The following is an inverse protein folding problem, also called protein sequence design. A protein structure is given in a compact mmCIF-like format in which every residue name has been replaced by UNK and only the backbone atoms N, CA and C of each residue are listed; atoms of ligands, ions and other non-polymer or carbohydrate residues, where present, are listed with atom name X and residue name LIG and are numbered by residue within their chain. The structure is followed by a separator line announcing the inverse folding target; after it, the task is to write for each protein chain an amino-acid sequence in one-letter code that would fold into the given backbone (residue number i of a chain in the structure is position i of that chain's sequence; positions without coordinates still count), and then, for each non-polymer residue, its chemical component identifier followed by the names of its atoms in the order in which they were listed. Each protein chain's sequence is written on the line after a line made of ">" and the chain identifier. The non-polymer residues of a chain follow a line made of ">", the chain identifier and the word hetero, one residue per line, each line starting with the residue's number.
data_IF_483757732484
#
_entry.id   IF_483757732484
#
_cell.length_a   1.000
_cell.length_b   1.000
_cell.length_c   1.000
_cell.angle_alpha   90.00
_cell.angle_beta   90.00
_cell.angle_gamma   90.00
#
_symmetry.space_group_name_H-M   'P 1'
#
loop_
_entity.id
_entity.type
_entity.pdbx_description
1 polymer ?
#
# COMPACT_ATOMS: atom_id res chain seq x y z
N UNK A 1 -8.81 20.98 -57.75
CA UNK A 1 -9.28 21.88 -56.56
C UNK A 1 -9.79 20.69 -55.73
N UNK A 2 -9.72 19.49 -56.01
CA UNK A 2 -10.12 18.30 -54.96
C UNK A 2 -9.18 18.13 -53.99
N UNK A 3 -7.61 18.17 -54.56
CA UNK A 3 -6.38 17.52 -53.38
C UNK A 3 -6.38 18.05 -52.33
N UNK A 4 -6.53 19.40 -52.57
CA UNK A 4 -5.94 20.36 -51.33
C UNK A 4 -6.64 19.73 -50.17
N UNK A 5 -8.19 19.46 -50.51
CA UNK A 5 -9.34 19.40 -49.18
C UNK A 5 -9.03 18.21 -48.61
N UNK A 6 -8.77 16.81 -49.34
CA UNK A 6 -8.26 15.51 -48.93
C UNK A 6 -7.20 15.06 -47.75
N UNK A 7 -6.29 16.32 -48.40
CA UNK A 7 -5.03 16.55 -47.41
C UNK A 7 -4.90 17.07 -45.98
N UNK A 8 -6.03 18.14 -46.22
CA UNK A 8 -6.20 19.09 -44.71
C UNK A 8 -7.26 17.67 -44.20
N UNK A 9 -8.08 16.96 -44.57
CA UNK A 9 -9.09 15.85 -43.41
C UNK A 9 -7.91 14.81 -43.20
N UNK A 10 -7.06 14.22 -43.60
CA UNK A 10 -6.40 13.27 -43.13
C UNK A 10 -5.46 13.98 -42.10
N UNK A 11 -4.62 15.26 -42.33
CA UNK A 11 -3.97 15.80 -41.25
C UNK A 11 -4.77 16.39 -39.91
N UNK A 12 -5.79 16.59 -39.92
CA UNK A 12 -6.86 16.72 -39.24
C UNK A 12 -7.34 15.38 -38.23
N UNK A 13 -7.45 14.34 -39.15
CA UNK A 13 -7.62 13.28 -38.45
C UNK A 13 -6.80 12.77 -37.67
N UNK A 14 -5.28 12.54 -38.11
CA UNK A 14 -3.98 12.29 -37.27
C UNK A 14 -3.87 13.47 -35.79
N UNK A 15 -4.15 14.48 -35.92
CA UNK A 15 -4.03 15.05 -34.82
C UNK A 15 -4.89 14.55 -33.59
N UNK A 16 -6.26 14.30 -34.78
CA UNK A 16 -7.67 13.94 -33.23
C UNK A 16 -7.31 12.84 -32.79
N UNK A 17 -6.59 12.19 -33.53
CA UNK A 17 -6.22 10.31 -32.64
C UNK A 17 -4.86 10.64 -32.26
N UNK A 18 -3.65 11.58 -32.50
CA UNK A 18 -2.85 11.63 -31.07
C UNK A 18 -3.56 12.48 -30.47
N UNK A 19 -4.31 13.38 -30.26
CA UNK A 19 -4.57 13.84 -29.25
C UNK A 19 -5.92 12.51 -28.15
N UNK A 20 -6.60 11.66 -28.88
CA UNK A 20 -7.51 10.92 -28.03
C UNK A 20 -6.42 10.26 -27.30
N UNK A 21 -5.24 9.62 -28.13
CA UNK A 21 -4.09 8.79 -27.23
C UNK A 21 -3.37 9.55 -26.03
N UNK A 22 -2.86 10.04 -26.25
CA UNK A 22 -2.63 11.06 -25.11
C UNK A 22 -3.69 11.56 -23.75
N UNK A 23 -4.75 11.29 -24.35
CA UNK A 23 -5.80 11.50 -22.70
C UNK A 23 -6.03 10.12 -22.01
N UNK A 24 -5.52 8.79 -22.75
CA UNK A 24 -6.13 7.84 -22.11
C UNK A 24 -4.98 7.62 -21.29
N UNK A 25 -3.47 7.62 -21.33
CA UNK A 25 -2.26 7.46 -20.70
C UNK A 25 -2.65 8.14 -19.14
N UNK A 26 -3.61 9.32 -18.77
CA UNK A 26 -3.26 9.66 -18.21
C UNK A 26 -4.36 9.28 -16.75
N UNK A 27 -5.22 8.72 -16.98
CA UNK A 27 -6.41 8.18 -16.14
C UNK A 27 -5.81 6.76 -15.58
N UNK A 28 -4.62 6.13 -15.63
CA UNK A 28 -4.44 4.95 -14.97
C UNK A 28 -3.60 4.96 -13.63
N UNK A 29 -3.58 6.30 -13.20
CA UNK A 29 -2.63 6.51 -11.63
C UNK A 29 -3.65 6.92 -10.48
N UNK A 30 -4.53 6.44 -10.05
CA UNK A 30 -5.39 6.36 -9.29
C UNK A 30 -4.88 5.31 -7.83
N UNK A 31 -3.79 6.04 -7.71
CA UNK A 31 -2.80 6.09 -6.32
C UNK A 31 -3.74 6.97 -5.11
N UNK A 32 -4.09 6.42 -4.47
CA UNK A 32 -4.48 6.78 -3.00
C UNK A 32 -3.67 7.18 -2.52
N UNK A 33 -2.76 8.87 -2.32
CA UNK A 33 -1.80 9.16 -2.08
C UNK A 33 -1.81 9.27 -0.65
N UNK A 34 -3.06 8.85 -0.16
CA UNK A 34 -3.13 8.90 1.60
C UNK A 34 -2.65 7.02 1.64
N UNK A 35 -1.02 7.22 2.34
CA UNK A 35 -0.58 6.25 2.89
C UNK A 35 -1.61 5.63 4.18
N UNK A 36 -2.45 4.63 4.32
CA UNK A 36 -3.16 4.06 5.63
C UNK A 36 -2.57 4.42 6.82
N UNK A 37 -2.57 5.36 7.35
CA UNK A 37 -1.90 5.65 9.42
C UNK A 37 -1.81 4.35 10.06
N UNK A 38 -0.95 3.93 10.61
CA UNK A 38 -0.57 2.87 11.91
C UNK A 38 0.52 3.19 12.21
N UNK A 39 0.49 2.45 13.66
CA UNK A 39 1.33 2.49 14.53
C UNK A 39 2.32 1.73 14.45
N UNK A 40 1.85 1.03 14.02
CA UNK A 40 2.37 -0.83 13.54
C UNK A 40 2.01 -1.54 12.46
N UNK A 41 2.88 -2.02 11.90
CA UNK A 41 2.45 -2.91 10.83
C UNK A 41 2.96 -4.81 11.10
N UNK A 42 2.10 -5.52 10.27
CA UNK A 42 2.46 -6.76 10.14
C UNK A 42 2.39 -7.62 8.73
N UNK A 43 3.28 -8.16 8.41
CA UNK A 43 2.99 -8.85 6.70
C UNK A 43 3.54 -10.24 7.08
N UNK A 44 3.52 -11.06 6.05
CA UNK A 44 3.87 -12.06 6.00
C UNK A 44 4.99 -12.55 5.61
N UNK A 45 6.03 -11.87 4.89
CA UNK A 45 7.07 -11.37 4.17
C UNK A 45 8.31 -10.85 5.75
N UNK A 46 7.45 -10.42 6.78
CA UNK A 46 7.89 -9.52 8.01
C UNK A 46 8.78 -10.53 8.50
N UNK A 47 9.26 -9.34 9.89
CA UNK A 47 10.35 -10.39 10.76
C UNK A 47 10.20 -9.50 12.27
N UNK A 48 10.08 -10.60 12.98
CA UNK A 48 9.42 -10.11 14.77
C UNK A 48 11.12 -9.45 15.06
N UNK A 49 11.82 -9.31 15.04
CA UNK A 49 13.25 -8.78 14.95
C UNK A 49 13.36 -7.02 14.32
N UNK A 50 12.54 -6.85 14.12
CA UNK A 50 12.30 -5.65 13.35
C UNK A 50 10.91 -4.40 14.25
N UNK A 51 10.85 -3.36 13.68
CA UNK A 51 10.80 -2.19 14.62
C UNK A 51 9.04 -2.54 14.51
N UNK A 52 8.30 -3.17 13.06
CA UNK A 52 7.23 -3.04 13.00
C UNK A 52 6.82 -1.65 12.49
N UNK A 53 7.56 -0.39 12.56
CA UNK A 53 6.87 0.74 12.27
C UNK A 53 6.67 1.06 10.62
N UNK A 54 7.44 0.39 9.97
CA UNK A 54 7.70 0.38 8.63
C UNK A 54 6.66 -0.55 7.97
N UNK A 55 5.51 0.53 6.92
CA UNK A 55 4.72 -0.60 5.61
C UNK A 55 5.28 -1.63 5.37
N UNK A 56 6.43 -1.48 5.14
CA UNK A 56 6.89 -2.14 4.28
C UNK A 56 8.90 -2.58 4.59
N UNK A 57 9.51 -3.86 4.01
CA UNK A 57 10.86 -3.55 4.37
C UNK A 57 11.64 -2.69 3.85
N UNK A 58 12.73 -2.05 4.49
CA UNK A 58 13.82 -0.99 4.23
C UNK A 58 14.60 -1.74 3.41
N UNK A 59 15.30 -1.09 2.63
CA UNK A 59 16.37 -1.37 1.17
C UNK A 59 17.14 -2.51 1.81
N UNK A 60 17.88 -2.08 2.75
CA UNK A 60 18.76 -3.47 3.65
C UNK A 60 17.63 -4.24 4.36
N UNK A 61 16.79 -4.33 4.15
CA UNK A 61 15.77 -5.86 5.19
C UNK A 61 16.35 -5.65 6.74
N UNK A 62 16.81 -4.70 6.92
CA UNK A 62 17.05 -4.32 8.83
C UNK A 62 16.29 -4.00 9.53
N UNK A 63 14.65 -3.17 8.64
CA UNK A 63 13.67 -2.89 9.45
C UNK A 63 12.56 -3.29 8.46
N UNK A 64 10.96 -3.07 9.20
CA UNK A 64 9.97 -3.40 8.30
C UNK A 64 8.65 -3.76 8.96
N UNK A 65 7.92 -4.09 8.48
CA UNK A 65 6.61 -5.01 9.16
C UNK A 65 6.74 -6.08 10.46
N UNK A 66 6.30 -6.41 11.34
CA UNK A 66 6.18 -7.62 12.21
C UNK A 66 5.87 -8.56 11.30
N UNK A 67 6.66 -9.79 11.56
CA UNK A 67 6.06 -11.35 10.83
C UNK A 67 4.48 -11.79 11.24
N UNK A 68 4.51 -11.57 12.75
CA UNK A 68 3.50 -12.21 13.79
C UNK A 68 2.04 -11.50 14.65
N UNK A 69 1.02 -11.41 14.44
CA UNK A 69 0.20 -10.50 15.45
C UNK A 69 0.28 -10.58 16.86
N UNK A 70 0.97 -11.33 17.43
CA UNK A 70 1.69 -12.08 18.91
C UNK A 70 2.85 -11.24 19.11
N UNK A 71 3.54 -10.68 18.35
CA UNK A 71 4.70 -9.87 18.33
C UNK A 71 3.80 -8.19 18.13
N UNK A 72 3.16 -8.16 17.25
CA UNK A 72 2.71 -6.22 17.23
C UNK A 72 1.85 -6.36 18.74
N UNK A 73 1.02 -7.24 19.20
CA UNK A 73 0.31 -6.99 20.37
C UNK A 73 1.71 -6.91 21.56
N UNK A 74 2.09 -7.31 21.64
CA UNK A 74 3.43 -7.35 22.89
C UNK A 74 4.50 -5.53 22.42
N UNK A 75 4.75 -5.89 21.15
CA UNK A 75 5.01 -4.12 21.19
C UNK A 75 3.64 -2.97 21.65
N UNK A 76 2.72 -3.70 20.73
CA UNK A 76 1.72 -2.41 21.48
C UNK A 76 1.45 -2.31 23.01
N UNK A 77 1.53 -3.63 23.71
CA UNK A 77 1.81 -3.36 25.50
C UNK A 77 2.55 -2.82 25.65
N UNK A 78 3.54 -2.92 25.58
CA UNK A 78 4.99 -2.09 25.75
C UNK A 78 4.76 -0.24 25.02
N UNK A 79 4.44 -0.10 24.01
CA UNK A 79 4.05 1.49 23.32
C UNK A 79 2.94 1.95 24.11
N UNK A 80 2.17 1.50 24.89
CA UNK A 80 0.84 1.99 25.56
C UNK A 80 1.25 2.64 26.72
N UNK A 81 2.56 2.50 27.53
CA UNK A 81 2.74 2.99 28.88
C UNK A 81 3.23 4.53 28.52
N UNK A 82 2.07 5.72 28.73
CA UNK A 82 1.70 6.92 28.33
C UNK A 82 1.33 7.52 27.22
N UNK A 83 0.30 6.61 26.82
CA UNK A 83 -0.06 7.24 25.56
C UNK A 83 -1.54 6.41 25.76
N UNK A 84 -2.27 7.85 25.43
CA UNK A 84 -3.74 7.78 25.67
C UNK A 84 -4.55 8.29 24.53
N UNK A 85 -3.98 7.43 23.44
CA UNK A 85 -5.12 7.17 22.16
C UNK A 85 -5.29 5.72 21.60
N UNK A 86 -5.78 5.77 20.79
CA UNK A 86 -5.94 4.83 19.84
C UNK A 86 -4.72 3.89 19.19
N UNK A 87 -4.31 2.47 19.48
CA UNK A 87 -3.23 2.61 18.50
C UNK A 87 -3.16 1.43 17.40
N UNK A 88 -3.23 2.14 16.33
CA UNK A 88 -3.38 1.62 15.00
C UNK A 88 -2.26 0.16 14.55
N UNK A 89 -3.11 -1.24 14.18
CA UNK A 89 -2.18 -2.14 13.64
C UNK A 89 -2.32 -2.60 12.45
N UNK A 90 -1.85 -2.35 11.26
CA UNK A 90 -2.09 -2.54 9.62
C UNK A 90 -1.74 -4.09 9.67
N UNK A 91 -2.78 -4.97 9.24
CA UNK A 91 -2.02 -6.23 8.81
C UNK A 91 -2.16 -6.42 7.14
N UNK A 92 -1.22 -6.90 6.52
CA UNK A 92 -1.49 -6.82 5.24
C UNK A 92 -1.73 -8.15 4.78
N UNK A 93 -2.50 -8.03 3.65
CA UNK A 93 -2.96 -9.24 2.50
C UNK A 93 -2.30 -10.65 3.04
N UNK A 94 -3.03 -11.36 3.35
CA UNK A 94 -1.95 -12.68 3.44
C UNK A 94 -2.77 -13.74 4.70
N UNK A 95 -2.19 -14.98 4.75
CA UNK A 95 -2.40 -15.78 5.89
C UNK A 95 -1.62 -15.57 7.12
N UNK A 96 -2.47 -15.95 8.08
CA UNK A 96 -2.09 -15.69 9.41
C UNK A 96 -2.51 -16.74 9.92
N UNK A 97 -1.48 -18.10 10.87
CA UNK A 97 -1.93 -19.13 11.25
C UNK A 97 -1.96 -18.27 12.89
N UNK A 98 -3.18 -18.49 13.34
CA UNK A 98 -3.17 -18.08 14.62
C UNK A 98 -3.00 -19.09 15.69
N UNK A 99 -1.99 -19.69 16.65
CA UNK A 99 -2.25 -20.34 17.52
C UNK A 99 -3.21 -20.18 18.60
N UNK A 100 -4.20 -21.27 18.33
CA UNK A 100 -5.19 -21.33 19.42
C UNK A 100 -4.92 -20.73 21.15
N UNK A 101 -5.48 -20.12 21.67
CA UNK A 101 -5.21 -19.24 22.95
C UNK A 101 -6.10 -20.19 24.17
N UNK A 102 -5.43 -21.15 24.87
CA UNK A 102 -5.40 -22.22 25.88
C UNK A 102 -6.47 -21.35 26.86
N UNK A 103 -6.42 -20.13 26.91
CA UNK A 103 -7.15 -19.08 28.45
C UNK A 103 -7.84 -18.76 28.37
N UNK A 104 -9.04 -19.16 27.93
CA UNK A 104 -10.38 -18.62 27.72
C UNK A 104 -11.36 -19.77 29.24
N UNK A 105 -10.26 -20.63 30.24
CA UNK A 105 -11.52 -21.16 31.11
C UNK A 105 -10.20 -20.54 32.18
N UNK A 106 -10.58 -20.00 33.16
CA UNK A 106 -10.46 -19.51 34.43
C UNK A 106 -11.32 -18.14 34.56
#
# INVERSE_FOLDING_TARGET
>A
MYRVKIRKMTIFKSIIISFFSFVIASVCVAQNTNKPYADFFVSTIGNDRWSGKLSEPNADRTDGPFASIKKAKAAVKSFKNGVYRDIFILIRGGEYHLAENKNSLL
#
